data_IF_375333594141
#
_entry.id   IF_375333594141
#
_cell.length_a   1.000
_cell.length_b   1.000
_cell.length_c   1.000
_cell.angle_alpha   90.00
_cell.angle_beta   90.00
_cell.angle_gamma   90.00
#
_symmetry.space_group_name_H-M   'P 1'
#
loop_
_entity.id
_entity.type
_entity.pdbx_description
1 polymer ?
#
# COMPACT_ATOMS: atom_id res chain seq x y z
N UNK A 1 -16.86 -23.54 -3.55
CA UNK A 1 -17.16 -22.51 -4.38
C UNK A 1 -17.61 -22.64 -5.32
N UNK A 2 -18.47 -22.17 -6.26
CA UNK A 2 -18.82 -22.40 -7.70
C UNK A 2 -18.71 -21.33 -8.45
N UNK A 3 -17.77 -21.21 -9.66
CA UNK A 3 -17.51 -19.59 -10.12
C UNK A 3 -18.77 -18.68 -10.44
N UNK A 4 -19.25 -19.15 -10.12
CA UNK A 4 -20.43 -17.75 -10.08
C UNK A 4 -20.42 -16.81 -8.67
N UNK A 5 -20.53 -17.86 -7.55
CA UNK A 5 -19.97 -17.26 -5.90
C UNK A 5 -18.44 -16.44 -5.89
N UNK A 6 -17.63 -17.39 -6.63
CA UNK A 6 -16.65 -16.73 -7.00
C UNK A 6 -16.34 -15.25 -7.84
N UNK A 7 -17.07 -15.36 -8.89
CA UNK A 7 -17.00 -14.11 -9.52
C UNK A 7 -17.93 -12.84 -8.65
N UNK A 8 -19.25 -13.18 -8.31
CA UNK A 8 -19.87 -11.95 -7.55
C UNK A 8 -18.94 -11.89 -6.56
N UNK A 9 -18.37 -12.80 -5.31
CA UNK A 9 -17.26 -12.36 -3.96
C UNK A 9 -16.12 -11.32 -4.61
N UNK A 10 -15.76 -11.36 -5.92
CA UNK A 10 -14.14 -11.13 -6.32
C UNK A 10 -15.16 -9.39 -7.16
N UNK A 11 -15.62 -9.49 -7.57
CA UNK A 11 -16.32 -7.96 -8.33
C UNK A 11 -17.03 -6.99 -6.77
N UNK A 12 -17.35 -8.01 -5.92
CA UNK A 12 -17.62 -7.30 -4.90
C UNK A 12 -17.09 -6.41 -4.23
N UNK A 13 -15.57 -7.20 -3.71
CA UNK A 13 -14.59 -6.60 -3.06
C UNK A 13 -13.39 -5.93 -3.41
N UNK A 14 -13.51 -6.29 -5.29
CA UNK A 14 -12.89 -5.38 -6.12
C UNK A 14 -13.32 -3.96 -6.20
N UNK A 15 -14.42 -3.61 -6.23
CA UNK A 15 -15.16 -2.40 -5.81
C UNK A 15 -15.19 -1.92 -4.88
N UNK A 16 -15.75 -2.34 -3.96
CA UNK A 16 -15.72 -1.97 -2.27
C UNK A 16 -14.28 -1.32 -2.17
N UNK A 17 -13.53 -1.93 -1.83
CA UNK A 17 -12.06 -1.68 -1.61
C UNK A 17 -10.80 -1.39 -3.35
N UNK A 18 -11.68 -0.40 -3.94
CA UNK A 18 -11.03 0.23 -4.67
C UNK A 18 -9.89 1.17 -4.43
N UNK A 19 -10.21 1.98 -3.72
CA UNK A 19 -9.33 3.03 -3.48
C UNK A 19 -8.08 2.13 -2.60
N UNK A 20 -8.45 0.99 -2.02
CA UNK A 20 -7.24 0.37 -1.01
C UNK A 20 -6.09 0.04 -2.12
N UNK A 21 -6.84 -0.60 -3.03
CA UNK A 21 -5.91 -1.22 -4.31
C UNK A 21 -4.88 -0.15 -4.74
N UNK A 22 -5.32 0.91 -5.49
CA UNK A 22 -4.78 1.96 -5.74
C UNK A 22 -3.82 2.68 -5.24
N UNK A 23 -4.17 2.82 -3.24
CA UNK A 23 -3.11 3.00 -2.60
C UNK A 23 -1.97 2.38 -2.47
N UNK A 24 -2.22 1.01 -2.29
CA UNK A 24 -1.25 0.34 -2.47
C UNK A 24 -0.65 -0.08 -3.38
N UNK A 25 -0.76 0.14 -4.65
CA UNK A 25 -0.08 0.26 -5.66
C UNK A 25 0.82 1.66 -5.88
N UNK A 26 0.32 2.72 -5.16
CA UNK A 26 0.71 3.94 -5.16
C UNK A 26 1.95 4.04 -4.65
N UNK A 27 1.63 2.94 -3.24
CA UNK A 27 2.47 2.85 -2.61
C UNK A 27 4.33 1.86 -2.35
N UNK A 28 3.84 0.57 -3.22
CA UNK A 28 4.79 -0.16 -3.57
C UNK A 28 5.07 -0.27 -4.79
N UNK A 29 5.24 0.44 -5.82
CA UNK A 29 5.38 0.53 -6.86
C UNK A 29 5.56 1.52 -7.43
N UNK A 30 7.09 2.18 -8.10
CA UNK A 30 7.43 2.88 -9.04
C UNK A 30 6.23 4.07 -9.71
N UNK A 31 6.40 5.59 -9.77
CA UNK A 31 5.94 5.81 -11.11
C UNK A 31 5.64 5.60 -12.46
N UNK A 32 4.66 5.15 -13.02
CA UNK A 32 4.49 4.76 -14.15
C UNK A 32 4.22 2.99 -14.14
N UNK A 33 4.07 2.45 -13.06
CA UNK A 33 3.94 0.74 -12.58
C UNK A 33 2.98 0.84 -11.45
N UNK A 34 2.18 1.54 -11.24
CA UNK A 34 1.25 1.85 -10.57
C UNK A 34 -0.31 1.01 -10.78
N UNK A 35 -0.29 0.77 -12.55
CA UNK A 35 -1.78 0.39 -13.49
C UNK A 35 -1.22 -0.89 -13.06
N UNK A 36 0.12 -1.51 -13.38
CA UNK A 36 0.75 -2.74 -13.57
C UNK A 36 0.41 -3.78 -12.05
N UNK A 37 1.26 -3.45 -10.84
CA UNK A 37 0.63 -3.55 -9.16
C UNK A 37 -0.43 -3.49 -9.20
N UNK A 38 -1.35 -2.30 -9.41
CA UNK A 38 -2.84 -3.03 -9.25
C UNK A 38 -3.82 -3.80 -9.58
N UNK A 39 -3.51 -4.28 -10.97
CA UNK A 39 -4.07 -5.57 -12.16
C UNK A 39 -3.10 -6.84 -11.11
N UNK A 40 -1.68 -6.48 -10.56
CA UNK A 40 -1.28 -8.01 -10.30
C UNK A 40 -2.36 -7.71 -8.51
N UNK A 41 -2.55 -7.31 -8.02
CA UNK A 41 -3.55 -7.33 -6.77
C UNK A 41 -4.67 -7.62 -6.93
N UNK A 42 -5.30 -7.16 -8.55
CA UNK A 42 -6.79 -7.53 -8.34
C UNK A 42 -6.66 -9.46 -8.80
N UNK A 43 -5.57 -9.98 -9.74
CA UNK A 43 -5.35 -11.07 -9.84
C UNK A 43 -5.27 -12.18 -8.51
N UNK A 44 -4.54 -10.99 -7.48
CA UNK A 44 -4.18 -12.13 -6.53
C UNK A 44 -5.27 -12.08 -5.62
N UNK A 45 -6.64 -10.99 -5.48
CA UNK A 45 -7.65 -11.07 -4.81
C UNK A 45 -8.43 -12.54 -5.43
N UNK A 46 -8.66 -12.76 -6.89
CA UNK A 46 -9.24 -13.63 -7.88
C UNK A 46 -8.86 -14.66 -7.19
N UNK A 47 -7.32 -15.10 -7.35
CA UNK A 47 -7.05 -16.42 -6.52
C UNK A 47 -7.61 -16.96 -4.97
N UNK A 48 -7.20 -15.64 -4.38
CA UNK A 48 -7.48 -15.62 -3.06
C UNK A 48 -9.03 -15.68 -2.43
N UNK A 49 -9.99 -15.18 -3.31
CA UNK A 49 -11.36 -14.73 -2.60
C UNK A 49 -12.30 -16.65 -2.78
N UNK A 50 -11.75 -17.69 -3.47
CA UNK A 50 -12.08 -18.85 -2.94
C UNK A 50 -11.49 -19.75 -1.43
N UNK A 51 -10.00 -19.20 -1.36
CA UNK A 51 -9.76 -19.25 0.13
C UNK A 51 -10.19 -18.80 1.27
N UNK A 52 -11.21 -17.45 1.37
CA UNK A 52 -11.72 -17.18 2.59
C UNK A 52 -12.66 -17.83 3.19
N UNK A 53 -12.80 -18.38 4.43
CA UNK A 53 -13.34 -19.41 5.08
C UNK A 53 -14.20 -18.52 6.34
N UNK A 54 -14.38 -17.07 6.16
CA UNK A 54 -14.73 -16.07 7.20
C UNK A 54 -14.51 -16.24 9.01
N UNK A 55 -13.27 -17.05 9.00
CA UNK A 55 -12.46 -17.26 10.52
C UNK A 55 -12.06 -15.55 10.44
N UNK A 56 -11.76 -14.41 10.04
CA UNK A 56 -11.61 -13.36 10.05
C UNK A 56 -12.36 -12.03 9.40
N UNK A 57 -12.34 -11.32 9.73
CA UNK A 57 -13.35 -10.05 9.14
C UNK A 57 -12.59 -9.92 7.70
N UNK A 58 -13.23 -9.72 6.36
CA UNK A 58 -13.08 -9.56 4.83
C UNK A 58 -12.01 -8.48 4.63
N UNK A 59 -12.21 -7.56 5.28
CA UNK A 59 -11.34 -6.32 5.40
C UNK A 59 -9.85 -6.79 5.49
N UNK A 60 -9.89 -7.73 7.13
CA UNK A 60 -8.50 -8.35 7.31
C UNK A 60 -7.95 -9.01 6.46
N UNK A 61 -8.76 -9.99 5.71
CA UNK A 61 -8.17 -10.89 4.77
C UNK A 61 -7.92 -10.25 3.18
N UNK A 62 -8.53 -9.11 2.82
CA UNK A 62 -8.30 -8.41 1.58
C UNK A 62 -6.97 -7.24 1.64
N UNK A 63 -6.88 -6.87 2.99
CA UNK A 63 -5.64 -6.16 3.17
C UNK A 63 -4.64 -7.14 3.40
N UNK A 64 -4.40 -8.13 4.06
CA UNK A 64 -3.00 -9.24 4.06
C UNK A 64 -2.96 -9.97 2.59
N UNK A 65 -3.93 -10.08 1.60
CA UNK A 65 -3.75 -10.37 0.27
C UNK A 65 -3.23 -9.43 -0.52
N UNK A 66 -3.24 -8.36 -0.18
CA UNK A 66 -2.81 -6.98 -1.03
C UNK A 66 -1.49 -6.68 -0.60
N UNK A 67 -1.65 -6.47 0.85
CA UNK A 67 -0.14 -5.76 1.24
C UNK A 67 1.08 -7.23 1.09
N UNK A 68 0.87 -8.47 1.12
CA UNK A 68 1.70 -9.63 0.71
C UNK A 68 2.08 -9.85 -0.64
N UNK A 69 0.69 -9.46 -1.49
CA UNK A 69 1.32 -9.61 -3.02
C UNK A 69 2.10 -7.86 -3.42
N UNK A 70 1.19 -7.15 -2.97
CA UNK A 70 2.52 -6.00 -3.15
C UNK A 70 4.25 -5.79 -2.88
N UNK A 71 4.33 -6.48 -1.54
CA UNK A 71 5.66 -7.10 -0.79
C UNK A 71 6.05 -7.54 -1.84
N UNK A 72 5.80 -9.13 -2.13
CA UNK A 72 6.40 -9.86 -3.24
C UNK A 72 6.75 -9.58 -4.60
N UNK A 73 5.86 -8.57 -5.13
CA UNK A 73 5.93 -7.63 -6.29
C UNK A 73 6.99 -6.81 -6.03
N UNK A 74 7.32 -6.08 -5.02
CA UNK A 74 8.46 -5.06 -4.49
C UNK A 74 9.47 -5.76 -4.19
N UNK A 75 10.13 -7.11 -4.21
CA UNK A 75 10.51 -7.94 -3.82
C UNK A 75 11.36 -8.09 -5.10
N UNK A 76 10.18 -9.31 -5.95
CA UNK A 76 11.14 -9.55 -7.29
C UNK A 76 11.94 -8.34 -8.33
N UNK A 77 11.21 -7.12 -7.72
CA UNK A 77 11.92 -6.13 -8.99
C UNK A 77 13.19 -5.83 -7.81
N UNK A 78 13.39 -5.72 -7.32
CA UNK A 78 14.50 -5.75 -6.65
C UNK A 78 15.54 -6.59 -6.77
N UNK A 79 14.97 -7.86 -6.98
CA UNK A 79 15.94 -8.87 -7.41
C UNK A 79 15.98 -9.00 -8.90
N UNK A 80 15.28 -8.45 -9.68
CA UNK A 80 15.89 -8.49 -11.25
C UNK A 80 16.21 -6.83 -11.55
N UNK A 81 16.02 -6.19 -10.88
CA UNK A 81 16.65 -4.87 -11.08
C UNK A 81 18.10 -4.86 -10.58
N UNK A 82 18.76 -5.83 -9.56
CA UNK A 82 19.97 -5.82 -9.50
C UNK A 82 20.93 -6.62 -10.34
N UNK A 83 20.23 -6.94 -11.21
CA UNK A 83 20.65 -7.96 -12.30
C UNK A 83 20.80 -6.87 -14.05
N UNK A 84 20.23 -6.20 -13.50
CA UNK A 84 19.61 -5.08 -14.78
C UNK A 84 19.98 -4.00 -14.21
N UNK A 85 21.36 -3.46 -13.52
CA UNK A 85 21.53 -2.00 -13.72
C UNK A 85 21.89 -1.27 -14.46
N UNK A 86 21.23 -1.01 -15.11
CA UNK A 86 21.64 0.20 -16.30
C UNK A 86 20.31 0.87 -16.81
N UNK A 87 20.05 1.95 -16.72
CA UNK A 87 19.16 2.74 -17.72
C UNK A 87 17.57 3.04 -17.09
N UNK A 88 16.91 3.39 -16.16
CA UNK A 88 16.89 5.00 -16.36
C UNK A 88 16.39 5.81 -14.81
N UNK A 89 17.01 6.67 -14.53
CA UNK A 89 16.53 7.44 -14.04
C UNK A 89 15.92 8.83 -14.45
N UNK A 90 14.53 9.14 -14.31
CA UNK A 90 13.91 10.13 -14.78
C UNK A 90 12.59 10.26 -15.25
N UNK A 91 11.70 10.16 -14.73
CA UNK A 91 10.13 10.84 -15.36
C UNK A 91 9.60 11.57 -13.69
N UNK A 92 10.26 12.53 -12.99
CA UNK A 92 9.08 13.15 -12.44
C UNK A 92 8.56 14.23 -13.46
N UNK A 93 7.35 14.32 -13.84
CA UNK A 93 6.19 14.94 -14.46
C UNK A 93 6.01 16.30 -13.63
N UNK A 94 6.90 17.46 -13.74
CA UNK A 94 6.30 18.68 -13.41
C UNK A 94 4.57 18.70 -13.54
N UNK A 95 4.08 19.69 -12.10
CA UNK A 95 2.37 19.41 -12.17
C UNK A 95 1.91 20.79 -12.68
N UNK A 96 1.06 21.09 -13.57
CA UNK A 96 0.04 22.20 -14.15
C UNK A 96 -0.69 22.80 -13.09
N UNK A 97 -0.14 23.94 -12.81
CA UNK A 97 -1.16 25.11 -12.42
C UNK A 97 -3.07 25.02 -11.90
N UNK A 98 -3.13 24.72 -11.04
CA UNK A 98 -4.25 25.26 -10.17
C UNK A 98 -4.21 25.28 -9.05
N UNK A 99 -4.56 26.31 -7.92
CA UNK A 99 -4.17 26.97 -6.52
C UNK A 99 -4.44 26.13 -5.48
N UNK A 100 -5.56 25.41 -4.97
CA UNK A 100 -6.04 25.00 -4.03
C UNK A 100 -5.89 23.31 -4.06
N UNK A 101 -6.20 22.49 -5.18
CA UNK A 101 -6.03 21.09 -5.73
C UNK A 101 -4.79 20.71 -5.64
N UNK A 102 -3.50 21.88 -6.51
CA UNK A 102 -2.12 21.27 -6.10
C UNK A 102 -1.56 20.79 -5.23
N UNK A 103 -2.16 22.06 -3.76
CA UNK A 103 -1.57 21.97 -2.10
C UNK A 103 -1.82 21.04 -2.34
N UNK A 104 -2.83 20.50 -1.90
CA UNK A 104 -3.55 19.03 -1.56
C UNK A 104 -2.99 17.93 -1.98
N UNK A 105 -2.66 17.72 -3.71
CA UNK A 105 -1.86 16.88 -4.23
C UNK A 105 -0.13 17.13 -3.99
N UNK A 106 0.31 17.77 -4.16
CA UNK A 106 1.26 18.10 -3.54
C UNK A 106 1.73 17.70 -2.01
N UNK A 107 0.74 18.14 -0.95
CA UNK A 107 0.85 17.30 0.48
C UNK A 107 0.74 15.75 0.52
N UNK A 108 -0.13 15.32 -0.25
CA UNK A 108 -0.65 13.74 -0.55
C UNK A 108 0.82 13.26 -1.34
N UNK A 109 1.54 13.77 -2.27
CA UNK A 109 2.65 13.22 -2.72
C UNK A 109 4.08 13.31 -1.64
N UNK A 110 3.89 14.40 -1.19
CA UNK A 110 5.09 14.55 -0.17
C UNK A 110 5.31 12.96 0.86
N UNK A 111 3.61 12.87 1.57
CA UNK A 111 3.43 11.79 2.65
C UNK A 111 3.92 10.52 1.66
N UNK A 112 3.41 10.13 0.44
CA UNK A 112 3.89 8.88 -0.04
C UNK A 112 5.24 8.58 -0.35
N UNK A 113 5.95 9.82 -0.63
CA UNK A 113 7.27 9.74 -0.81
C UNK A 113 8.04 9.62 0.81
N UNK A 114 7.52 10.35 1.35
CA UNK A 114 7.75 10.00 3.12
C UNK A 114 7.13 8.52 3.57
N UNK A 115 5.97 8.14 3.29
CA UNK A 115 6.09 6.58 3.26
C UNK A 115 6.92 5.69 2.64
N UNK A 116 7.39 5.64 1.34
CA UNK A 116 8.09 5.24 0.63
C UNK A 116 9.35 5.01 1.18
N UNK A 117 9.69 5.70 1.95
CA UNK A 117 11.23 5.91 2.73
C UNK A 117 11.63 4.63 4.19
N UNK A 118 10.32 4.36 4.34
CA UNK A 118 10.15 3.71 5.27
C UNK A 118 10.50 2.03 5.14
N UNK A 119 11.12 0.98 6.11
CA UNK A 119 10.90 -0.13 5.51
C UNK A 119 9.64 -1.17 5.51
N UNK A 120 9.66 -1.82 4.80
CA UNK A 120 8.11 -2.32 4.12
C UNK A 120 7.49 -2.60 5.11
N UNK A 121 7.76 -3.43 6.58
CA UNK A 121 6.79 -3.46 7.79
C UNK A 121 6.53 -2.24 8.28
N UNK A 122 7.21 -0.76 8.85
CA UNK A 122 6.86 0.02 9.01
C UNK A 122 6.06 0.92 7.62
N UNK A 123 6.11 1.19 6.66
CA UNK A 123 5.08 1.07 5.88
C UNK A 123 3.92 0.41 5.54
N UNK A 124 3.96 -1.06 5.30
CA UNK A 124 2.14 -1.47 6.12
C UNK A 124 1.45 -1.21 7.39
N UNK A 125 2.23 -0.79 8.39
CA UNK A 125 1.53 -0.07 9.40
C UNK A 125 1.25 0.92 8.99
N UNK A 126 2.01 2.23 8.66
CA UNK A 126 1.65 3.30 8.45
C UNK A 126 0.63 3.52 7.70
N UNK A 127 0.37 2.92 6.42
CA UNK A 127 -0.53 2.61 5.48
C UNK A 127 -1.85 2.01 6.40
N UNK A 128 -1.96 0.86 7.14
CA UNK A 128 -3.20 0.36 7.90
C UNK A 128 -3.60 1.41 8.87
N UNK A 129 -2.96 2.26 9.11
CA UNK A 129 -3.06 2.93 10.39
C UNK A 129 -3.81 4.19 9.65
N UNK A 130 -3.25 4.92 8.96
CA UNK A 130 -4.25 5.77 7.93
C UNK A 130 -5.84 5.86 7.25
N UNK A 131 -5.69 4.34 7.14
CA UNK A 131 -6.59 3.95 7.08
C UNK A 131 -7.84 3.50 7.92
N UNK A 132 -7.26 4.27 9.08
CA UNK A 132 -7.95 4.25 10.02
C UNK A 132 -8.21 2.73 11.06
N UNK A 133 -7.50 1.55 10.69
CA UNK A 133 -7.47 0.42 11.33
C UNK A 133 -7.09 0.92 13.09
N UNK A 134 -7.41 0.20 13.78
CA UNK A 134 -7.53 -0.38 15.07
C UNK A 134 -5.94 -1.17 15.01
N UNK A 135 -5.38 -0.97 16.60
CA UNK A 135 -3.94 -1.53 16.43
C UNK A 135 -4.07 -2.61 16.32
N UNK A 136 -5.30 -3.63 16.96
CA UNK A 136 -5.86 -4.89 17.19
C UNK A 136 -5.61 -5.37 15.51
N UNK A 137 -6.60 -5.02 14.50
CA UNK A 137 -7.04 -5.08 12.74
C UNK A 137 -5.67 -5.09 12.29
N UNK A 138 -4.83 -3.73 12.96
CA UNK A 138 -3.38 -4.07 11.94
C UNK A 138 -2.55 -5.23 12.60
N UNK A 139 -2.61 -5.72 13.66
CA UNK A 139 -1.83 -6.88 14.39
C UNK A 139 -2.39 -8.13 13.15
N UNK A 140 -3.80 -8.22 13.33
CA UNK A 140 -4.22 -9.12 12.73
C UNK A 140 -4.39 -9.50 11.22
N UNK A 141 -4.05 -8.20 10.30
CA UNK A 141 -3.45 -7.97 9.23
C UNK A 141 -2.16 -8.62 9.16
N UNK A 142 -1.30 -8.35 9.72
CA UNK A 142 0.23 -8.73 9.60
C UNK A 142 0.38 -9.43 10.43
N UNK A 143 0.14 -10.13 10.97
CA UNK A 143 0.17 -11.41 11.88
C UNK A 143 0.91 -11.13 12.78
N UNK A 144 0.73 -10.18 13.31
CA UNK A 144 2.47 -9.38 14.56
C UNK A 144 0.96 -9.06 15.99
N UNK A 145 1.69 -8.63 17.05
CA UNK A 145 1.35 -8.22 17.87
C UNK A 145 1.06 -7.24 18.16
N UNK A 146 -0.16 -6.44 19.16
CA UNK A 146 -0.66 -5.51 19.06
C UNK A 146 0.63 -4.29 19.71
N UNK A 147 1.01 -4.75 21.02
CA UNK A 147 1.98 -4.04 21.46
C UNK A 147 3.19 -3.83 20.41
N UNK A 148 3.72 -4.86 19.46
CA UNK A 148 4.64 -4.49 18.42
C UNK A 148 4.51 -2.97 17.71
N UNK A 149 3.06 -3.55 17.09
CA UNK A 149 2.44 -2.48 16.35
C UNK A 149 2.34 -0.95 17.03
N UNK A 150 1.83 -0.98 18.00
CA UNK A 150 2.03 0.25 18.71
C UNK A 150 3.67 1.14 19.00
N UNK A 151 4.60 -0.14 19.12
CA UNK A 151 6.09 0.77 19.40
C UNK A 151 6.47 0.75 18.18
N UNK A 152 6.16 0.28 16.69
CA UNK A 152 6.68 0.40 15.44
C UNK A 152 5.82 1.82 15.36
N UNK A 153 4.77 1.61 15.35
CA UNK A 153 4.17 3.15 15.13
C UNK A 153 4.07 4.36 15.55
N UNK A 154 4.59 4.24 16.89
CA UNK A 154 5.36 5.63 17.47
C UNK A 154 6.72 5.98 16.59
N UNK A 155 7.61 4.82 16.59
CA UNK A 155 8.82 5.29 15.74
C UNK A 155 8.41 5.94 14.27
N UNK A 156 7.53 5.23 13.62
CA UNK A 156 7.05 5.51 12.43
C UNK A 156 6.33 7.04 12.14
N UNK A 157 5.81 7.46 13.33
CA UNK A 157 5.49 8.77 13.27
C UNK A 157 6.68 10.13 13.24
N UNK A 158 7.25 9.25 14.45
CA UNK A 158 8.50 10.23 14.66
C UNK A 158 9.83 10.48 13.46
N UNK A 159 9.62 9.61 12.53
CA UNK A 159 10.35 9.54 11.39
C UNK A 159 9.69 10.34 10.72
N UNK A 160 8.06 10.50 9.88
CA UNK A 160 7.74 11.00 9.30
C UNK A 160 7.80 12.28 9.71
N UNK A 161 6.96 12.94 11.05
CA UNK A 161 7.36 14.57 11.75
C UNK A 161 8.45 14.94 11.34
N UNK A 162 9.69 13.97 11.83
CA UNK A 162 11.18 14.94 11.27
C UNK A 162 11.03 15.01 9.75
N UNK A 163 10.71 14.28 8.67
CA UNK A 163 10.67 14.35 7.55
C UNK A 163 10.22 15.78 6.64
N UNK A 164 8.79 15.08 6.99
CA UNK A 164 7.57 16.29 6.58
C UNK A 164 7.99 17.53 7.19
N UNK A 165 8.33 17.67 8.23
CA UNK A 165 8.45 19.05 9.04
C UNK A 165 9.98 19.99 8.86
N UNK A 166 10.71 19.17 8.04
CA UNK A 166 12.03 19.71 6.83
C UNK A 166 12.06 20.35 5.66
N UNK A 167 10.63 19.60 5.13
CA UNK A 167 10.43 19.80 3.54
C UNK A 167 9.14 21.23 4.00
N UNK A 168 8.72 21.34 4.68
CA UNK A 168 7.64 22.68 4.87
C UNK A 168 8.89 23.45 5.71
N UNK A 169 10.22 24.02 5.57
CA UNK A 169 10.70 24.57 6.15
C UNK A 169 12.43 25.65 5.22
N UNK A 170 11.87 24.31 3.79
CA UNK A 170 12.48 25.25 2.55
C UNK A 170 11.76 25.83 1.50
#
# INVERSE_FOLDING_TARGET
>A
MNSQEQNARFVEWARSYDAVWWKIARLYAPAGEHEALHQDLLIALWHAAPLYRAQAKASTFIYRVALNSAMNWSRSRTRYGRRHVALDEKSAQAPSKDNESDERERQVEQLYAALATLSEADRSIALLYLDELSYREIADVLGITESYVGVRLNRVKKRLMERLGKENRQ
#
